data_IF_943384418329
#
_entry.id   IF_943384418329
#
_cell.length_a   1.000
_cell.length_b   1.000
_cell.length_c   1.000
_cell.angle_alpha   90.00
_cell.angle_beta   90.00
_cell.angle_gamma   90.00
#
_symmetry.space_group_name_H-M   'P 1'
#
loop_
_entity.id
_entity.type
_entity.pdbx_description
1 polymer ?
#
# COMPACT_ATOMS: atom_id res chain seq x y z
N UNK A 1 -1.83 23.70 67.70
CA UNK A 1 -2.69 22.89 66.39
C UNK A 1 -1.48 21.63 65.95
N UNK A 2 -1.43 20.02 66.21
CA UNK A 2 -0.31 19.33 66.00
C UNK A 2 -1.17 18.69 64.83
N UNK A 3 -0.35 18.93 63.60
CA UNK A 3 -1.05 18.38 62.51
C UNK A 3 -0.67 17.09 62.07
N UNK A 4 -1.46 15.91 63.07
CA UNK A 4 -0.93 14.90 62.82
C UNK A 4 -1.71 13.94 61.39
N UNK A 5 -1.14 14.21 60.78
CA UNK A 5 -1.06 13.57 59.45
C UNK A 5 -0.74 11.84 59.14
N UNK A 6 -2.49 11.53 58.65
CA UNK A 6 -2.44 10.10 59.20
C UNK A 6 -1.49 9.47 58.21
N UNK A 7 -0.51 8.53 58.63
CA UNK A 7 -0.28 7.74 57.63
C UNK A 7 -0.53 6.95 56.39
N UNK A 8 -1.53 6.60 56.25
CA UNK A 8 -2.44 6.82 54.79
C UNK A 8 -2.18 7.49 54.17
N UNK A 9 -2.00 8.76 54.45
CA UNK A 9 -2.74 10.44 53.46
C UNK A 9 -0.79 10.12 52.88
N UNK A 10 0.28 10.19 53.63
CA UNK A 10 1.77 9.88 53.68
C UNK A 10 1.92 8.71 52.17
N UNK A 11 1.14 7.57 52.55
CA UNK A 11 1.21 7.03 51.38
C UNK A 11 0.56 7.03 50.25
N UNK A 12 -0.33 7.31 50.23
CA UNK A 12 -1.09 8.32 49.29
C UNK A 12 -0.90 9.09 47.99
N UNK A 13 -0.11 9.87 49.33
CA UNK A 13 1.05 11.02 48.42
C UNK A 13 1.87 10.59 47.86
N UNK A 14 2.86 9.38 48.53
CA UNK A 14 4.09 8.65 47.86
C UNK A 14 3.72 7.74 46.48
N UNK A 15 2.49 7.25 46.62
CA UNK A 15 1.67 6.51 45.44
C UNK A 15 1.19 7.29 44.01
N UNK A 16 0.73 8.43 44.77
CA UNK A 16 0.44 9.83 43.43
C UNK A 16 1.73 10.38 43.10
N UNK A 17 3.31 10.49 43.47
CA UNK A 17 4.45 11.10 43.40
C UNK A 17 4.72 10.04 42.47
N UNK A 18 4.96 8.61 43.04
CA UNK A 18 5.16 7.41 41.97
C UNK A 18 4.84 7.60 40.46
N UNK A 19 3.34 7.59 40.26
CA UNK A 19 2.03 8.02 39.68
C UNK A 19 2.70 8.67 38.52
N UNK A 20 2.86 9.72 38.81
CA UNK A 20 2.78 11.01 38.01
C UNK A 20 4.35 11.22 37.45
N UNK A 21 5.70 10.98 38.26
CA UNK A 21 6.93 11.13 37.96
C UNK A 21 7.46 9.86 37.54
N UNK A 22 7.30 8.97 37.55
CA UNK A 22 8.14 7.56 37.29
C UNK A 22 7.09 6.51 36.64
N UNK A 23 5.58 6.47 36.80
CA UNK A 23 4.92 5.96 35.66
C UNK A 23 4.60 6.34 34.78
N UNK A 24 4.39 7.96 34.86
CA UNK A 24 3.60 8.59 33.48
C UNK A 24 4.43 8.57 32.47
N UNK A 25 6.13 9.08 32.94
CA UNK A 25 7.22 9.30 31.86
C UNK A 25 7.33 7.77 31.37
N UNK A 26 7.39 6.84 31.91
CA UNK A 26 7.62 5.40 31.46
C UNK A 26 6.47 4.94 30.72
N UNK A 27 5.78 5.40 31.00
CA UNK A 27 4.29 5.16 30.07
C UNK A 27 4.32 5.95 28.51
N UNK A 28 4.70 7.35 28.70
CA UNK A 28 4.85 7.97 27.19
C UNK A 28 6.49 7.69 26.75
N UNK A 29 7.15 6.92 27.32
CA UNK A 29 8.31 6.88 26.72
C UNK A 29 8.12 5.31 25.96
N UNK A 30 7.43 4.27 26.42
CA UNK A 30 7.28 3.03 26.26
C UNK A 30 6.33 3.24 25.42
N UNK A 31 5.55 4.31 25.08
CA UNK A 31 4.21 4.87 23.93
C UNK A 31 4.85 5.04 22.36
N UNK A 32 5.75 5.80 23.24
CA UNK A 32 6.81 6.43 21.79
C UNK A 32 7.84 5.19 21.15
N UNK A 33 8.03 4.79 22.20
CA UNK A 33 9.09 3.46 21.61
C UNK A 33 8.48 2.38 20.88
N UNK A 34 6.82 2.46 21.44
CA UNK A 34 5.74 1.28 20.89
C UNK A 34 5.46 1.92 18.78
N UNK A 35 5.42 3.20 18.97
CA UNK A 35 5.44 3.99 17.70
C UNK A 35 5.89 3.43 16.87
N UNK A 36 7.50 4.08 17.06
CA UNK A 36 8.22 3.71 16.47
C UNK A 36 8.41 2.66 16.06
N UNK A 37 8.31 1.79 16.61
CA UNK A 37 8.84 0.11 16.17
C UNK A 37 7.68 -0.61 15.87
N UNK A 38 5.85 0.21 15.70
CA UNK A 38 5.51 -0.41 14.81
C UNK A 38 5.76 0.09 12.92
N UNK A 39 5.94 1.76 13.42
CA UNK A 39 5.85 2.01 11.90
C UNK A 39 7.30 1.03 11.83
N UNK A 40 8.85 1.39 12.37
CA UNK A 40 9.72 0.23 11.62
C UNK A 40 9.40 -0.99 10.74
N UNK A 41 8.49 -1.71 11.69
CA UNK A 41 8.72 -2.99 11.29
C UNK A 41 7.35 -2.93 10.49
N UNK A 42 6.14 -2.24 10.27
CA UNK A 42 5.01 -2.40 9.09
C UNK A 42 5.25 -1.60 7.92
N UNK A 43 6.22 -0.22 8.14
CA UNK A 43 6.30 0.43 6.96
C UNK A 43 7.81 0.13 6.11
N UNK A 44 8.49 0.20 7.19
CA UNK A 44 9.64 0.29 6.78
C UNK A 44 10.29 -1.08 6.57
N UNK A 45 9.62 -1.94 6.07
CA UNK A 45 10.10 -3.27 5.80
C UNK A 45 10.18 -3.45 3.83
N UNK A 46 11.18 -3.96 3.30
CA UNK A 46 11.62 -3.94 2.00
C UNK A 46 10.34 -5.17 1.31
N UNK A 47 9.88 -5.42 2.02
CA UNK A 47 8.38 -7.02 1.49
C UNK A 47 7.21 -5.56 0.86
N UNK A 48 7.38 -4.66 1.83
CA UNK A 48 5.98 -3.47 1.72
C UNK A 48 6.26 -2.67 0.28
N UNK A 49 7.61 -2.31 0.08
CA UNK A 49 8.12 -1.86 -1.02
C UNK A 49 8.30 -2.37 -2.26
N UNK A 50 8.15 -3.67 -2.15
CA UNK A 50 8.41 -4.40 -2.91
C UNK A 50 6.46 -5.06 -3.14
N UNK A 51 6.44 -5.30 -2.47
CA UNK A 51 4.63 -5.29 -2.78
C UNK A 51 3.73 -3.90 -3.57
N UNK A 52 4.58 -2.88 -3.15
CA UNK A 52 4.05 -1.62 -3.65
C UNK A 52 4.46 -1.61 -5.04
N UNK A 53 5.69 -2.01 -5.17
CA UNK A 53 6.42 -1.78 -6.61
C UNK A 53 5.55 -3.18 -7.51
N UNK A 54 5.11 -4.13 -7.44
CA UNK A 54 4.45 -5.06 -7.86
C UNK A 54 3.16 -4.81 -8.43
N UNK A 55 2.15 -4.17 -7.15
CA UNK A 55 0.84 -3.49 -7.03
C UNK A 55 1.02 -2.59 -8.62
N UNK A 56 1.93 -1.32 -8.60
CA UNK A 56 2.07 -0.22 -9.28
C UNK A 56 2.27 -0.90 -11.16
N UNK A 57 3.45 -1.55 -11.14
CA UNK A 57 3.82 -2.08 -12.56
C UNK A 57 2.50 -3.23 -13.00
N UNK A 58 1.65 -3.69 -11.93
CA UNK A 58 0.52 -4.47 -12.58
C UNK A 58 -0.05 -3.52 -12.89
N UNK A 59 -0.45 -2.39 -12.50
CA UNK A 59 -1.32 -1.34 -12.77
C UNK A 59 -1.34 -0.44 -13.94
N UNK A 60 0.24 0.02 -14.00
CA UNK A 60 0.62 0.43 -15.39
C UNK A 60 0.30 -0.28 -16.00
N UNK A 61 1.29 -1.89 -16.14
CA UNK A 61 0.27 -2.95 -17.25
C UNK A 61 -1.37 -3.16 -17.84
N UNK A 62 -1.88 -3.12 -16.67
CA UNK A 62 -2.83 -3.08 -16.83
C UNK A 62 -3.94 -2.02 -17.73
N UNK A 63 -3.20 -0.80 -17.52
CA UNK A 63 -3.97 0.49 -18.30
C UNK A 63 -2.85 0.95 -19.59
N UNK A 64 -1.88 0.30 -19.95
CA UNK A 64 -1.22 0.73 -21.25
C UNK A 64 -1.48 -0.83 -21.87
N UNK A 65 -1.37 -2.18 -21.69
CA UNK A 65 -1.14 -3.01 -22.55
C UNK A 65 -2.80 -3.93 -22.46
N UNK A 66 -3.06 -3.61 -21.21
CA UNK A 66 -4.44 -4.88 -21.20
C UNK A 66 -5.48 -3.82 -21.38
N UNK A 67 -5.44 -2.54 -21.62
CA UNK A 67 -6.99 -1.47 -21.56
C UNK A 67 -7.79 -1.88 -22.78
N UNK A 68 -7.02 -2.51 -23.76
CA UNK A 68 -7.90 -3.19 -25.02
C UNK A 68 -9.22 -3.79 -24.82
N UNK A 69 -9.78 -3.42 -25.22
CA UNK A 69 -11.11 -4.08 -25.21
C UNK A 69 -11.55 -5.16 -26.05
N UNK A 70 -11.73 -6.53 -25.48
CA UNK A 70 -11.57 -8.16 -25.95
C UNK A 70 -13.10 -8.23 -26.49
N UNK A 71 -13.51 -9.35 -27.24
CA UNK A 71 -14.79 -9.62 -27.10
C UNK A 71 -14.75 -10.59 -28.17
N UNK A 72 -15.73 -11.85 -28.15
CA UNK A 72 -15.45 -13.00 -28.79
C UNK A 72 -16.90 -12.75 -30.18
N UNK A 73 -16.72 -13.07 -31.01
CA UNK A 73 -18.18 -13.22 -32.15
C UNK A 73 -18.94 -14.38 -32.04
N UNK A 74 -20.10 -13.83 -32.04
CA UNK A 74 -20.97 -15.01 -31.64
C UNK A 74 -21.24 -16.09 -32.74
N UNK A 75 -20.59 -15.19 -34.05
CA UNK A 75 -20.69 -16.07 -35.47
C UNK A 75 -19.98 -17.31 -35.24
N UNK A 76 -20.51 -18.33 -36.41
CA UNK A 76 -19.87 -19.51 -36.77
C UNK A 76 -18.70 -19.24 -37.98
N UNK A 77 -17.72 -19.54 -37.73
CA UNK A 77 -16.76 -19.75 -37.05
C UNK A 77 -16.59 -18.67 -35.87
N UNK A 78 -16.30 -18.96 -34.50
CA UNK A 78 -16.05 -18.02 -33.59
C UNK A 78 -14.65 -17.28 -33.60
N UNK A 79 -14.69 -15.55 -33.96
CA UNK A 79 -13.29 -15.05 -34.43
C UNK A 79 -13.56 -14.57 -33.00
N UNK A 80 -12.27 -14.57 -32.39
CA UNK A 80 -11.90 -13.24 -31.61
C UNK A 80 -11.14 -12.59 -31.98
N UNK A 81 -12.03 -10.84 -30.96
CA UNK A 81 -10.74 -9.77 -31.18
C UNK A 81 -9.95 -9.27 -30.34
N UNK A 82 -9.34 -8.49 -30.26
CA UNK A 82 -8.73 -7.22 -29.53
C UNK A 82 -8.53 -6.00 -29.89
N UNK A 83 -9.01 -5.03 -29.51
CA UNK A 83 -9.09 -3.86 -30.10
C UNK A 83 -9.77 -3.93 -31.80
N UNK A 84 -10.38 -4.57 -31.29
CA UNK A 84 -10.88 -4.42 -33.31
C UNK A 84 -9.90 -5.79 -34.05
N UNK A 85 -8.99 -5.83 -33.89
CA UNK A 85 -8.25 -6.79 -34.88
C UNK A 85 -8.54 -8.24 -34.19
N UNK A 86 -8.91 -9.17 -35.68
CA UNK A 86 -9.27 -10.71 -35.23
C UNK A 86 -7.44 -11.31 -34.94
N UNK A 87 -7.66 -12.08 -34.16
CA UNK A 87 -6.96 -12.34 -32.98
C UNK A 87 -6.59 -14.17 -32.78
N UNK A 88 -5.90 -15.06 -32.87
CA UNK A 88 -6.47 -16.73 -32.68
C UNK A 88 -6.82 -16.76 -31.42
N UNK A 89 -7.54 -17.93 -31.12
CA UNK A 89 -8.26 -18.05 -30.02
C UNK A 89 -7.59 -18.29 -28.64
N UNK A 90 -5.73 -18.69 -29.24
CA UNK A 90 -4.90 -19.01 -28.14
C UNK A 90 -4.55 -17.74 -28.01
N UNK A 91 -4.40 -16.64 -28.41
CA UNK A 91 -3.47 -15.27 -28.14
C UNK A 91 -4.83 -14.49 -27.27
N UNK A 92 -6.14 -14.47 -27.57
CA UNK A 92 -6.86 -14.36 -26.82
C UNK A 92 -7.42 -14.99 -25.30
N UNK A 93 -7.29 -16.12 -25.63
CA UNK A 93 -7.47 -16.81 -23.76
C UNK A 93 -6.30 -16.15 -23.22
N UNK A 94 -4.62 -16.72 -23.63
CA UNK A 94 -3.46 -15.83 -23.05
C UNK A 94 -3.74 -14.22 -22.40
N UNK A 95 -3.89 -13.53 -23.28
CA UNK A 95 -4.53 -12.22 -23.23
C UNK A 95 -5.49 -12.03 -21.80
N UNK A 96 -6.38 -12.42 -22.15
CA UNK A 96 -7.81 -12.43 -20.87
C UNK A 96 -7.17 -13.03 -19.75
N UNK A 97 -6.50 -14.06 -19.41
CA UNK A 97 -5.96 -15.07 -18.25
C UNK A 97 -5.11 -13.98 -17.83
N UNK A 98 -3.77 -13.65 -19.01
CA UNK A 98 -3.06 -12.60 -18.19
C UNK A 98 -4.09 -11.48 -17.67
N UNK A 99 -5.29 -10.74 -18.14
CA UNK A 99 -5.65 -9.51 -17.79
C UNK A 99 -5.99 -9.73 -16.14
N UNK A 100 -7.19 -10.86 -16.25
CA UNK A 100 -7.81 -11.50 -15.28
C UNK A 100 -6.62 -11.36 -13.78
N UNK A 101 -5.84 -12.13 -14.44
CA UNK A 101 -4.20 -12.10 -13.42
C UNK A 101 -3.99 -10.85 -12.49
N UNK A 102 -3.61 -10.06 -13.23
CA UNK A 102 -2.94 -8.50 -12.86
C UNK A 102 -4.45 -7.94 -12.32
N UNK A 103 -5.29 -8.22 -12.83
CA UNK A 103 -6.65 -7.55 -12.05
C UNK A 103 -7.05 -8.14 -10.38
N UNK A 104 -6.82 -9.61 -10.35
CA UNK A 104 -7.22 -9.73 -9.03
C UNK A 104 -5.90 -9.22 -8.46
N UNK A 105 -4.57 -9.54 -8.55
CA UNK A 105 -3.50 -9.13 -8.34
C UNK A 105 -3.48 -7.66 -7.51
N UNK A 106 -3.72 -6.78 -8.18
CA UNK A 106 -4.42 -5.52 -8.04
C UNK A 106 -4.87 -5.13 -6.83
N UNK A 107 -6.13 -6.34 -6.84
CA UNK A 107 -6.97 -6.09 -5.87
C UNK A 107 -6.75 -6.60 -4.47
N UNK A 108 -5.94 -7.50 -4.60
CA UNK A 108 -5.58 -8.13 -3.39
C UNK A 108 -4.31 -7.35 -2.67
N UNK A 109 -3.75 -6.66 -3.57
CA UNK A 109 -2.51 -5.88 -3.08
C UNK A 109 -3.11 -4.10 -2.94
N UNK A 110 -4.10 -3.45 -3.10
CA UNK A 110 -4.26 -2.80 -2.72
C UNK A 110 -5.27 -3.03 -1.66
N UNK A 111 -5.79 -3.86 -1.34
CA UNK A 111 -6.75 -4.22 0.08
C UNK A 111 -5.43 -4.35 1.58
N UNK A 112 -3.94 -4.80 1.12
CA UNK A 112 -3.45 -5.23 1.88
C UNK A 112 -2.53 -3.30 2.37
N UNK A 113 -2.12 -3.07 0.91
CA UNK A 113 -1.75 -1.18 0.85
C UNK A 113 -2.60 -0.46 1.77
N UNK A 114 -4.15 -0.26 1.36
CA UNK A 114 -4.79 0.56 2.20
C UNK A 114 -5.00 0.23 3.37
N UNK A 115 -5.23 -0.96 3.83
CA UNK A 115 -5.02 -1.29 5.48
C UNK A 115 -3.74 -0.82 6.03
N UNK A 116 -2.68 -0.94 5.51
CA UNK A 116 -1.58 -0.55 6.19
C UNK A 116 -1.04 1.25 5.87
N UNK A 117 -1.80 1.54 4.94
CA UNK A 117 -1.79 3.77 4.83
C UNK A 117 -2.88 3.68 6.12
N UNK A 118 -3.97 3.01 6.40
CA UNK A 118 -5.21 3.31 7.09
C UNK A 118 -4.49 3.53 8.28
N UNK A 119 -3.69 2.29 8.83
CA UNK A 119 -2.79 2.20 9.92
C UNK A 119 -1.80 3.38 10.36
N UNK A 120 -1.12 3.68 9.01
CA UNK A 120 0.33 4.70 9.29
C UNK A 120 -1.06 6.41 9.95
N UNK A 121 -1.60 6.46 8.86
CA UNK A 121 -2.84 7.53 9.16
C UNK A 121 -3.16 7.80 10.53
N UNK A 122 -3.78 6.41 11.11
CA UNK A 122 -4.14 6.46 12.43
C UNK A 122 -3.10 6.68 13.24
N UNK A 123 -1.89 5.94 13.60
CA UNK A 123 -0.90 6.76 13.64
C UNK A 123 -0.50 8.05 14.08
N UNK A 124 -0.62 8.35 12.75
CA UNK A 124 -0.02 10.27 12.65
C UNK A 124 -1.29 10.76 13.22
N UNK A 125 -2.73 10.81 13.18
CA UNK A 125 -3.83 11.32 13.67
C UNK A 125 -4.03 11.45 15.30
N UNK A 126 -3.18 9.76 15.86
CA UNK A 126 -3.80 9.79 17.49
C UNK A 126 -2.28 10.39 18.07
N UNK A 127 -1.23 10.40 17.60
CA UNK A 127 -0.17 10.67 17.86
C UNK A 127 0.53 12.32 17.70
N UNK A 128 -0.35 12.61 17.08
CA UNK A 128 -0.29 14.39 15.99
C UNK A 128 1.17 14.61 15.68
N UNK A 129 1.49 13.49 14.35
CA UNK A 129 2.86 13.46 14.32
C UNK A 129 2.96 14.33 13.12
N UNK A 130 3.32 15.73 13.26
CA UNK A 130 3.96 16.36 12.31
C UNK A 130 4.34 16.09 11.24
N UNK A 131 4.91 15.10 11.35
CA UNK A 131 5.30 14.30 9.39
C UNK A 131 4.34 13.72 8.52
N UNK A 132 4.39 14.56 7.86
CA UNK A 132 3.21 13.96 6.51
C UNK A 132 4.14 12.52 5.66
N UNK A 133 4.07 11.92 6.96
CA UNK A 133 4.48 10.36 6.61
C UNK A 133 3.55 9.94 5.43
N UNK A 134 2.78 9.63 5.47
CA UNK A 134 1.47 9.08 3.99
C UNK A 134 1.33 9.91 3.07
N UNK A 135 1.84 11.26 3.09
CA UNK A 135 2.15 11.89 2.04
C UNK A 135 3.19 11.80 1.13
N UNK A 136 4.22 11.57 1.87
CA UNK A 136 5.60 10.84 1.30
C UNK A 136 5.56 9.74 0.37
N UNK A 137 4.88 8.83 1.32
CA UNK A 137 4.92 7.51 0.80
C UNK A 137 4.02 7.72 -0.72
N UNK A 138 2.47 8.21 -0.50
CA UNK A 138 1.91 8.61 -1.81
C UNK A 138 2.68 8.96 -2.90
N UNK A 139 3.34 10.40 -2.60
CA UNK A 139 4.42 10.72 -3.64
C UNK A 139 5.32 10.12 -4.44
N UNK A 140 5.98 9.03 -3.63
CA UNK A 140 7.45 8.38 -3.76
C UNK A 140 6.42 7.12 -4.84
N UNK A 141 5.45 6.69 -4.67
CA UNK A 141 4.13 6.09 -4.82
C UNK A 141 3.53 6.40 -6.57
N UNK A 142 3.27 7.40 -6.96
CA UNK A 142 3.00 8.62 -8.03
C UNK A 142 4.24 8.24 -8.03
N UNK A 143 5.13 9.07 -8.26
CA UNK A 143 6.63 8.82 -9.08
C UNK A 143 6.94 7.66 -9.70
N UNK A 144 7.05 6.17 -8.40
CA UNK A 144 7.27 4.83 -9.36
C UNK A 144 6.42 4.53 -10.15
N UNK A 145 4.87 4.88 -10.26
CA UNK A 145 4.05 4.58 -11.52
C UNK A 145 4.09 5.36 -12.58
N UNK A 146 4.63 7.03 -12.65
CA UNK A 146 4.90 7.25 -13.80
C UNK A 146 6.41 7.30 -14.25
N UNK A 147 6.82 6.95 -13.79
CA UNK A 147 8.36 6.21 -14.23
C UNK A 147 8.12 4.68 -15.02
N UNK A 148 7.62 4.13 -14.47
CA UNK A 148 6.84 2.54 -14.91
C UNK A 148 6.15 2.76 -16.21
N UNK A 149 4.76 3.31 -16.15
CA UNK A 149 4.42 4.03 -17.53
C UNK A 149 5.32 4.68 -17.81
N UNK A 150 6.08 5.60 -18.08
CA UNK A 150 7.27 6.08 -19.33
C UNK A 150 7.98 4.97 -19.85
N UNK A 151 8.38 3.78 -19.18
CA UNK A 151 9.78 3.04 -19.29
C UNK A 151 8.36 1.63 -20.30
N UNK A 152 7.00 1.54 -19.83
CA UNK A 152 6.70 0.57 -20.53
C UNK A 152 5.79 1.40 -21.63
N UNK A 153 6.23 2.87 -22.05
CA UNK A 153 5.31 3.38 -23.29
C UNK A 153 6.87 3.58 -24.06
N UNK A 154 8.14 3.91 -24.05
CA UNK A 154 9.22 3.90 -24.15
C UNK A 154 9.37 2.08 -24.57
N UNK A 155 9.32 1.27 -24.05
CA UNK A 155 9.75 -0.25 -24.23
C UNK A 155 8.34 -0.65 -25.14
N UNK A 156 7.29 0.06 -25.00
CA UNK A 156 6.24 -0.41 -25.72
C UNK A 156 5.46 -0.01 -26.80
N UNK A 157 6.69 0.78 -27.25
CA UNK A 157 6.74 0.74 -29.09
C UNK A 157 7.36 -0.66 -29.73
N UNK A 158 8.41 -0.63 -28.58
CA UNK A 158 9.34 -2.10 -29.18
C UNK A 158 8.36 -3.64 -29.10
N UNK A 159 7.60 -3.52 -27.89
CA UNK A 159 6.69 -5.03 -27.92
C UNK A 159 5.66 -4.75 -29.15
N UNK A 160 4.97 -3.21 -28.95
CA UNK A 160 3.60 -3.64 -30.20
C UNK A 160 4.20 -3.83 -31.81
N UNK A 161 5.36 -3.34 -32.00
CA UNK A 161 5.77 -3.48 -33.20
C UNK A 161 6.38 -5.12 -33.42
N UNK A 162 6.76 -5.47 -32.39
CA UNK A 162 7.14 -7.12 -32.22
C UNK A 162 6.20 -7.88 -32.37
N UNK A 163 4.86 -7.82 -31.97
CA UNK A 163 3.93 -8.64 -32.01
C UNK A 163 2.91 -8.08 -33.22
N UNK A 164 2.83 -7.63 -33.86
CA UNK A 164 1.79 -7.12 -35.00
C UNK A 164 2.71 -7.12 -36.12
N UNK A 165 4.18 -7.28 -36.49
CA UNK A 165 5.10 -8.05 -37.48
C UNK A 165 4.99 -9.96 -37.53
#
# INVERSE_FOLDING_TARGET
MELTISFSTILMACLGFLGVYILMPIALTFRDYLVVYCISRYIYNDEFYEDLNKSFKCKAELMTIYNKCGYVSKDEPQRCFIDGVEVSEKKYQRYSFKRLMRKTTIENMESKLRTKLNFIHWIEKYFKLDSSFAKTICKRTEDIYDSRVKEIIANGEDIIISDIT
#
